data_IF_354007930893
#
_entry.id   IF_354007930893
#
_cell.length_a   1.000
_cell.length_b   1.000
_cell.length_c   1.000
_cell.angle_alpha   90.00
_cell.angle_beta   90.00
_cell.angle_gamma   90.00
#
_symmetry.space_group_name_H-M   'P 1'
#
loop_
_entity.id
_entity.type
_entity.pdbx_description
1 polymer ?
#
# COMPACT_ATOMS: atom_id res chain seq x y z
N UNK A 1 -56.99 -9.46 -43.00
CA UNK A 1 -56.14 -9.19 -43.99
C UNK A 1 -55.04 -8.36 -43.48
N UNK A 2 -53.83 -8.60 -42.41
CA UNK A 2 -52.48 -8.60 -42.63
C UNK A 2 -51.97 -7.21 -43.20
N UNK A 3 -51.15 -7.34 -41.74
CA UNK A 3 -49.53 -6.92 -42.56
C UNK A 3 -49.42 -5.04 -42.67
N UNK A 4 -48.17 -4.19 -42.12
CA UNK A 4 -47.26 -4.79 -41.47
C UNK A 4 -46.91 -4.09 -40.37
N UNK A 5 -46.68 -4.82 -39.60
CA UNK A 5 -45.37 -4.70 -38.50
C UNK A 5 -44.45 -3.78 -38.80
N UNK A 6 -43.72 -2.68 -38.06
CA UNK A 6 -42.00 -2.41 -37.95
C UNK A 6 -42.25 -1.64 -36.73
N UNK A 7 -41.33 -1.89 -35.66
CA UNK A 7 -41.17 -1.41 -34.11
C UNK A 7 -40.67 -0.54 -34.05
N UNK A 8 -40.77 0.71 -32.93
CA UNK A 8 -39.95 1.52 -32.70
C UNK A 8 -38.46 0.83 -32.06
N UNK A 9 -37.36 1.34 -32.88
CA UNK A 9 -36.02 0.78 -32.15
C UNK A 9 -35.91 1.41 -31.11
N UNK A 10 -35.56 0.42 -30.04
CA UNK A 10 -35.33 1.00 -28.54
C UNK A 10 -34.13 1.51 -29.05
N UNK A 11 -34.01 3.21 -28.72
CA UNK A 11 -32.65 4.42 -28.26
C UNK A 11 -32.36 3.74 -26.79
N UNK A 12 -31.98 2.26 -26.12
CA UNK A 12 -31.37 2.05 -24.78
C UNK A 12 -30.34 2.99 -25.32
N UNK A 13 -29.67 3.90 -24.69
CA UNK A 13 -28.38 4.69 -24.41
C UNK A 13 -27.99 4.26 -22.98
N UNK A 14 -27.44 3.30 -23.00
CA UNK A 14 -26.12 2.23 -22.26
C UNK A 14 -25.88 3.56 -21.09
N UNK A 15 -26.64 3.54 -20.21
CA UNK A 15 -26.14 4.59 -18.76
C UNK A 15 -25.61 3.44 -18.36
N UNK A 16 -23.49 3.35 -18.75
CA UNK A 16 -22.78 2.79 -17.81
C UNK A 16 -23.09 3.71 -16.81
N UNK A 17 -22.93 3.48 -16.03
CA UNK A 17 -23.01 4.01 -14.04
C UNK A 17 -21.61 4.06 -14.03
N UNK A 18 -21.01 5.90 -14.47
CA UNK A 18 -19.61 6.03 -14.10
C UNK A 18 -19.15 5.88 -12.64
N UNK A 19 -18.75 4.61 -12.19
CA UNK A 19 -18.54 4.52 -10.65
C UNK A 19 -17.51 5.12 -10.66
N UNK A 20 -16.57 5.88 -10.91
CA UNK A 20 -15.29 6.79 -10.89
C UNK A 20 -15.36 7.78 -9.64
N UNK A 21 -16.74 8.38 -10.26
CA UNK A 21 -16.61 9.64 -8.99
C UNK A 21 -17.03 9.07 -7.37
N UNK A 22 -17.54 8.27 -7.21
CA UNK A 22 -17.68 7.69 -5.36
C UNK A 22 -16.42 7.24 -4.78
N UNK A 23 -15.53 6.52 -5.53
CA UNK A 23 -13.92 5.92 -5.89
C UNK A 23 -13.23 6.81 -4.85
N UNK A 24 -12.98 8.31 -5.21
CA UNK A 24 -12.35 9.29 -5.15
C UNK A 24 -12.91 9.98 -3.73
N UNK A 25 -13.83 10.22 -3.54
CA UNK A 25 -14.59 10.99 -2.61
C UNK A 25 -14.73 9.60 -1.03
N UNK A 26 -14.65 8.23 -0.93
CA UNK A 26 -14.65 7.46 -0.41
C UNK A 26 -12.97 7.61 0.12
N UNK A 27 -11.80 7.55 -0.84
CA UNK A 27 -10.63 7.59 -0.39
C UNK A 27 -9.87 9.02 0.47
N UNK A 28 -10.55 10.02 -0.11
CA UNK A 28 -10.71 11.50 0.74
C UNK A 28 -11.08 11.16 1.52
N UNK A 29 -12.47 11.03 2.13
CA UNK A 29 -12.84 11.14 3.83
C UNK A 29 -11.47 9.98 4.24
N UNK A 30 -11.74 8.87 3.85
CA UNK A 30 -11.09 7.73 4.80
C UNK A 30 -9.66 8.35 5.16
N UNK A 31 -9.27 8.98 4.41
CA UNK A 31 -7.65 9.93 4.62
C UNK A 31 -7.86 11.15 5.34
N UNK A 32 -8.62 11.67 5.67
CA UNK A 32 -9.39 12.65 6.63
C UNK A 32 -9.12 12.39 7.75
N UNK A 33 -10.09 10.91 7.93
CA UNK A 33 -10.30 9.99 9.33
C UNK A 33 -8.85 9.41 9.57
N UNK A 34 -8.35 8.99 8.56
CA UNK A 34 -6.91 8.09 8.88
C UNK A 34 -6.01 9.65 9.83
N UNK A 35 -5.94 10.93 9.16
CA UNK A 35 -4.48 11.82 9.41
C UNK A 35 -5.64 12.22 10.96
N UNK A 36 -7.10 12.31 11.08
CA UNK A 36 -7.41 13.12 12.42
C UNK A 36 -7.31 11.52 13.16
N UNK A 37 -7.20 10.62 13.31
CA UNK A 37 -6.84 9.23 14.13
C UNK A 37 -5.33 9.39 14.32
N UNK A 38 -4.34 9.48 13.85
CA UNK A 38 -3.12 9.47 13.83
C UNK A 38 -3.02 11.25 15.07
N UNK A 39 -3.55 12.00 14.94
CA UNK A 39 -3.68 13.12 15.65
C UNK A 39 -3.46 12.51 16.91
N UNK A 40 -5.01 12.37 17.34
CA UNK A 40 -5.90 11.32 18.37
C UNK A 40 -4.85 10.92 19.31
N UNK A 41 -4.18 9.43 18.20
CA UNK A 41 -3.09 8.61 18.53
C UNK A 41 -1.67 9.46 19.47
N UNK A 42 -1.58 10.21 18.81
CA UNK A 42 -0.38 11.28 19.14
C UNK A 42 -0.50 12.16 20.63
N UNK A 43 -1.94 12.97 20.70
CA UNK A 43 -2.25 13.03 21.40
C UNK A 43 -2.52 12.69 22.61
N UNK A 44 -3.10 11.22 22.74
CA UNK A 44 -3.26 10.20 24.01
C UNK A 44 -1.81 9.47 23.98
N UNK A 45 -1.14 9.36 23.15
CA UNK A 45 0.53 9.05 23.91
C UNK A 45 1.26 10.66 24.33
N UNK A 46 0.97 11.34 24.02
CA UNK A 46 1.56 12.54 24.30
C UNK A 46 1.55 12.24 26.09
N UNK A 47 -0.15 12.61 26.16
CA UNK A 47 -0.64 12.81 27.81
C UNK A 47 -0.41 11.55 28.26
N UNK A 48 -0.63 10.11 28.25
CA UNK A 48 -0.63 9.20 28.81
C UNK A 48 -0.87 8.90 30.12
N UNK A 49 0.55 9.49 30.77
CA UNK A 49 0.53 9.42 32.24
C UNK A 49 -0.33 10.53 32.50
N UNK A 50 -0.62 11.69 32.07
CA UNK A 50 -2.07 12.38 32.78
C UNK A 50 -3.53 11.74 32.37
N UNK A 51 -3.35 11.70 31.55
CA UNK A 51 -5.00 10.73 31.21
C UNK A 51 -5.04 9.71 31.78
N UNK A 52 -3.83 9.07 32.12
CA UNK A 52 -3.76 7.79 33.11
C UNK A 52 -4.04 8.04 34.49
N UNK A 53 -3.56 9.42 34.75
CA UNK A 53 -3.55 9.61 36.41
C UNK A 53 -5.26 10.48 36.45
N UNK A 54 -5.74 10.82 35.38
CA UNK A 54 -7.08 11.31 35.46
C UNK A 54 -8.25 10.09 36.13
N UNK A 55 -7.91 8.80 34.75
CA UNK A 55 -8.89 7.76 34.91
C UNK A 55 -8.54 6.70 35.99
N UNK A 56 -6.97 6.79 36.36
CA UNK A 56 -7.25 6.30 38.03
C UNK A 56 -7.49 6.46 39.00
N UNK A 57 -7.85 8.08 38.57
CA UNK A 57 -8.28 9.06 39.98
C UNK A 57 -10.01 8.60 40.22
N UNK A 58 -10.81 8.72 39.15
CA UNK A 58 -12.22 7.94 39.17
C UNK A 58 -12.38 7.24 39.19
N UNK A 59 -11.36 5.92 38.54
CA UNK A 59 -11.59 4.72 38.78
C UNK A 59 -11.60 4.59 40.37
N UNK A 60 -10.87 4.79 41.25
CA UNK A 60 -10.52 4.73 42.52
C UNK A 60 -11.59 5.08 43.71
N UNK A 61 -12.00 7.12 43.03
CA UNK A 61 -13.01 7.33 44.17
C UNK A 61 -14.64 6.74 43.59
N UNK A 62 -14.57 5.45 42.45
CA UNK A 62 -16.10 4.93 41.74
C UNK A 62 -15.90 3.89 42.65
N UNK A 63 -14.62 3.35 43.06
CA UNK A 63 -14.38 2.05 43.82
C UNK A 63 -14.04 1.63 44.99
N UNK A 64 -14.92 1.50 45.99
CA UNK A 64 -14.39 1.01 47.24
C UNK A 64 -13.56 0.56 47.67
N UNK A 65 -13.84 -0.63 47.12
CA UNK A 65 -12.61 -1.89 47.18
C UNK A 65 -11.35 -1.69 47.03
N UNK A 66 -10.92 -0.58 45.82
CA UNK A 66 -9.98 -0.63 45.08
C UNK A 66 -9.26 0.64 46.64
N UNK A 67 -10.10 1.28 47.20
CA UNK A 67 -9.60 2.20 48.58
C UNK A 67 -9.10 1.39 49.20
N UNK A 68 -9.98 0.00 49.95
CA UNK A 68 -9.96 -0.56 51.04
C UNK A 68 -8.47 -1.12 50.97
N UNK A 69 -8.29 -1.55 49.47
CA UNK A 69 -6.64 -2.30 49.21
C UNK A 69 -5.36 -1.49 49.44
N UNK A 70 -5.53 -0.54 49.56
CA UNK A 70 -4.77 0.91 49.84
C UNK A 70 -4.60 0.54 51.52
N UNK A 71 -5.52 0.49 52.11
CA UNK A 71 -4.94 0.88 53.49
C UNK A 71 -4.96 -0.89 54.17
N UNK A 72 -5.31 -2.11 53.40
CA UNK A 72 -5.68 -3.32 54.03
C UNK A 72 -4.43 -4.03 53.57
N UNK A 73 -4.10 -4.15 51.71
CA UNK A 73 -3.15 -4.72 51.18
C UNK A 73 -2.66 -3.81 49.79
N UNK A 74 -1.23 -3.13 50.74
CA UNK A 74 -0.63 -2.26 49.66
C UNK A 74 -0.23 -2.97 48.37
N UNK A 75 0.22 -4.04 48.59
CA UNK A 75 0.66 -4.98 47.73
C UNK A 75 -0.09 -5.62 46.36
N UNK A 76 -1.54 -5.48 46.60
CA UNK A 76 -2.31 -5.87 45.80
C UNK A 76 -3.04 -4.47 45.37
N UNK A 77 -3.04 -3.77 46.31
CA UNK A 77 -3.23 -2.08 46.03
C UNK A 77 -2.59 -1.79 44.36
N UNK A 78 -1.44 -1.90 44.39
CA UNK A 78 -0.19 -1.75 43.44
C UNK A 78 -0.32 -2.23 41.90
N UNK A 79 -0.49 -3.80 42.79
CA UNK A 79 -1.28 -4.97 41.33
C UNK A 79 -2.37 -4.64 40.83
N UNK A 80 -3.30 -4.12 41.37
CA UNK A 80 -4.64 -3.53 40.61
C UNK A 80 -4.23 -2.53 40.06
N UNK A 81 -3.63 -1.48 40.50
CA UNK A 81 -3.24 0.02 39.40
C UNK A 81 -2.81 -0.49 38.93
N UNK A 82 -1.74 -1.33 38.49
CA UNK A 82 -0.73 -1.56 37.36
C UNK A 82 -1.52 -2.26 36.25
N UNK A 83 -2.59 -3.36 36.45
CA UNK A 83 -3.69 -3.83 35.66
C UNK A 83 -4.36 -2.77 35.24
N UNK A 84 -4.97 -1.91 35.92
CA UNK A 84 -5.78 -0.23 35.32
C UNK A 84 -4.91 0.13 34.59
N UNK A 85 -3.58 0.40 34.95
CA UNK A 85 -2.66 1.03 33.76
C UNK A 85 -2.77 0.00 32.15
N UNK A 86 -2.46 -1.49 32.22
CA UNK A 86 -2.54 -2.19 31.32
C UNK A 86 -3.99 -1.96 30.23
N UNK A 87 -4.91 -1.60 30.96
CA UNK A 87 -6.24 -1.60 30.43
C UNK A 87 -6.43 -0.40 29.81
N UNK A 88 -6.11 0.62 30.73
CA UNK A 88 -6.06 2.26 30.19
C UNK A 88 -5.21 1.93 29.04
N UNK A 89 -4.41 1.45 28.59
CA UNK A 89 -3.17 1.62 27.35
C UNK A 89 -3.88 0.73 26.29
N UNK A 90 -4.70 -0.29 26.81
CA UNK A 90 -4.91 -1.10 25.55
C UNK A 90 -6.36 -0.74 24.93
N UNK A 91 -7.53 0.17 25.84
CA UNK A 91 -8.07 0.74 25.67
C UNK A 91 -7.99 2.07 24.61
N UNK A 92 -7.02 2.75 25.33
CA UNK A 92 -7.02 4.19 24.58
C UNK A 92 -6.02 4.51 23.76
N UNK A 93 -4.70 3.22 23.65
CA UNK A 93 -3.93 3.60 22.65
C UNK A 93 -3.54 2.94 21.82
N UNK A 94 -3.81 1.17 22.44
CA UNK A 94 -3.67 -0.20 21.80
C UNK A 94 -4.67 -0.21 20.47
N UNK A 95 -6.06 -0.30 21.25
CA UNK A 95 -7.27 0.17 19.84
C UNK A 95 -6.74 1.08 19.19
N UNK A 96 -6.56 2.48 19.52
CA UNK A 96 -6.16 3.73 18.01
C UNK A 96 -5.35 3.35 17.42
N UNK A 97 -4.30 2.67 17.47
CA UNK A 97 -3.07 2.13 16.60
C UNK A 97 -3.24 1.01 15.78
N UNK A 98 -4.39 0.11 15.98
CA UNK A 98 -5.04 -0.78 15.96
C UNK A 98 -5.85 -0.51 14.61
N UNK A 99 -6.25 0.49 14.60
CA UNK A 99 -7.61 1.35 13.84
C UNK A 99 -7.11 1.93 12.83
N UNK A 100 -5.66 3.12 13.30
CA UNK A 100 -4.66 3.41 11.71
C UNK A 100 -4.17 2.97 11.32
N UNK A 101 -3.20 1.57 11.76
CA UNK A 101 -2.98 0.52 11.09
C UNK A 101 -3.84 0.04 10.06
N UNK A 102 -5.41 -0.90 10.44
CA UNK A 102 -6.23 -1.13 9.20
C UNK A 102 -6.64 -0.05 8.37
N UNK A 103 -7.12 1.11 8.90
CA UNK A 103 -7.60 2.79 7.87
C UNK A 103 -6.05 2.70 7.01
N UNK A 104 -5.09 2.71 7.46
CA UNK A 104 -3.93 3.11 6.38
C UNK A 104 -3.92 2.12 5.47
N UNK A 105 -3.91 0.87 6.07
CA UNK A 105 -3.95 -0.28 4.88
C UNK A 105 -5.01 -0.35 4.16
N UNK A 106 -6.38 0.45 4.52
CA UNK A 106 -7.40 0.48 3.70
C UNK A 106 -6.89 1.03 2.54
N UNK A 107 -7.10 2.57 3.08
CA UNK A 107 -6.84 3.80 2.11
C UNK A 107 -5.51 3.75 1.17
N UNK A 108 -4.17 3.18 1.86
CA UNK A 108 -3.29 2.37 0.70
C UNK A 108 -3.86 1.67 -0.75
N UNK A 109 -4.56 0.16 -0.38
CA UNK A 109 -5.08 -0.38 -1.47
C UNK A 109 -6.42 0.78 -1.71
N UNK A 110 -7.27 1.11 -1.24
CA UNK A 110 -8.07 1.95 -2.46
C UNK A 110 -7.17 2.83 -3.29
N UNK A 111 -5.91 3.44 -2.86
CA UNK A 111 -5.22 4.26 -3.97
C UNK A 111 -4.64 3.70 -5.09
N UNK A 112 -4.02 2.16 -4.79
CA UNK A 112 -3.55 1.61 -5.65
C UNK A 112 -4.38 0.86 -6.73
N UNK A 113 -5.73 0.69 -6.22
CA UNK A 113 -6.38 0.04 -7.16
C UNK A 113 -6.92 1.39 -7.59
N UNK A 114 -7.65 2.53 -7.36
CA UNK A 114 -7.98 3.41 -8.00
C UNK A 114 -6.47 3.91 -8.87
N UNK A 115 -5.50 3.87 -8.56
CA UNK A 115 -4.26 4.44 -9.92
C UNK A 115 -4.43 3.21 -11.09
N UNK A 116 -4.22 1.77 -10.57
CA UNK A 116 -4.24 0.79 -11.74
C UNK A 116 -5.89 0.95 -12.45
N UNK A 117 -6.93 1.54 -12.19
CA UNK A 117 -7.73 1.96 -13.17
C UNK A 117 -7.98 3.02 -13.78
N UNK A 118 -7.31 3.90 -13.09
CA UNK A 118 -6.91 5.17 -14.19
C UNK A 118 -5.65 4.97 -15.29
N UNK A 119 -4.90 3.90 -15.24
CA UNK A 119 -3.82 3.73 -16.34
C UNK A 119 -4.79 2.74 -17.29
N UNK A 120 -5.62 1.63 -16.38
CA UNK A 120 -6.30 1.19 -18.00
C UNK A 120 -6.78 1.92 -18.48
N UNK A 121 -7.87 2.99 -17.99
CA UNK A 121 -8.31 3.86 -18.81
C UNK A 121 -7.62 5.00 -19.75
N UNK A 122 -6.40 5.10 -19.13
CA UNK A 122 -5.48 5.74 -20.00
C UNK A 122 -5.07 5.40 -20.77
N UNK A 123 -4.33 3.88 -20.60
CA UNK A 123 -4.04 3.07 -21.96
C UNK A 123 -5.06 2.62 -22.95
N UNK A 124 -6.35 2.22 -22.41
CA UNK A 124 -7.47 2.16 -23.79
C UNK A 124 -7.48 3.54 -24.29
N UNK A 125 -7.49 4.59 -23.77
CA UNK A 125 -7.39 5.78 -24.88
C UNK A 125 -6.09 6.09 -26.05
N UNK A 126 -5.28 5.54 -25.73
CA UNK A 126 -4.27 5.59 -26.34
C UNK A 126 -4.32 3.88 -27.06
N UNK A 127 -5.09 2.83 -26.76
CA UNK A 127 -4.77 1.48 -27.45
C UNK A 127 -6.25 1.09 -27.19
N UNK A 128 -6.64 1.16 -28.21
CA UNK A 128 -8.30 1.17 -28.35
C UNK A 128 -8.64 -0.28 -28.59
N UNK A 129 -8.00 -0.83 -29.49
CA UNK A 129 -8.10 -2.07 -29.67
C UNK A 129 -7.06 -3.24 -28.85
N UNK A 130 -6.74 -2.90 -27.85
CA UNK A 130 -5.85 -3.62 -26.68
C UNK A 130 -6.85 -3.93 -25.49
N UNK A 131 -6.71 -5.02 -24.90
CA UNK A 131 -7.35 -5.30 -23.63
C UNK A 131 -6.18 -5.42 -22.24
N UNK A 132 -6.37 -4.46 -21.19
CA UNK A 132 -5.50 -4.63 -20.57
C UNK A 132 -5.51 -5.58 -19.59
N UNK A 133 -6.14 -6.42 -19.35
CA UNK A 133 -6.70 -7.05 -18.44
C UNK A 133 -6.15 -8.56 -19.51
N UNK A 134 -5.76 -9.05 -20.38
CA UNK A 134 -4.71 -9.79 -21.29
C UNK A 134 -3.57 -9.11 -20.85
N UNK A 135 -3.43 -8.18 -20.93
CA UNK A 135 -2.00 -7.73 -21.18
C UNK A 135 -1.55 -8.38 -19.58
N UNK A 136 -2.40 -8.25 -18.78
CA UNK A 136 -1.28 -8.59 -17.41
C UNK A 136 -1.45 -9.91 -17.16
N UNK A 137 -2.92 -10.65 -17.88
CA UNK A 137 -2.45 -12.16 -18.04
C UNK A 137 -1.22 -12.42 -18.81
N UNK A 138 -1.26 -12.06 -19.74
CA UNK A 138 -0.02 -12.20 -20.67
C UNK A 138 1.48 -12.04 -19.99
N UNK A 139 1.52 -11.17 -19.12
CA UNK A 139 2.72 -11.16 -18.34
C UNK A 139 2.86 -11.83 -17.21
N UNK A 140 1.94 -11.94 -16.86
CA UNK A 140 1.77 -13.30 -15.96
C UNK A 140 2.47 -14.77 -16.34
N UNK A 141 2.28 -15.09 -17.51
CA UNK A 141 2.25 -16.72 -17.93
C UNK A 141 3.56 -16.40 -18.92
N UNK A 142 3.79 -15.44 -19.75
CA UNK A 142 4.92 -15.40 -20.92
C UNK A 142 5.62 -14.68 -20.33
N UNK A 143 5.62 -13.77 -19.16
CA UNK A 143 7.33 -13.06 -18.64
C UNK A 143 8.05 -13.68 -17.58
N UNK A 144 9.27 -14.25 -17.93
CA UNK A 144 9.82 -14.68 -16.63
C UNK A 144 10.12 -14.07 -15.27
N UNK A 145 9.54 -14.72 -14.22
CA UNK A 145 9.69 -13.98 -12.81
C UNK A 145 10.32 -13.00 -12.31
N UNK A 146 11.61 -13.32 -12.99
CA UNK A 146 12.80 -12.06 -12.92
C UNK A 146 12.50 -10.49 -13.42
N UNK A 147 12.12 -10.77 -14.93
CA UNK A 147 12.09 -9.37 -15.61
C UNK A 147 10.55 -9.18 -15.54
N UNK A 148 9.46 -10.14 -14.58
CA UNK A 148 8.17 -9.54 -14.30
C UNK A 148 8.22 -8.73 -13.19
N UNK A 149 9.21 -8.94 -12.16
CA UNK A 149 9.92 -7.79 -10.91
C UNK A 149 9.93 -6.92 -11.35
N UNK A 150 11.26 -6.68 -12.51
CA UNK A 150 11.65 -5.44 -12.90
C UNK A 150 10.69 -4.56 -13.27
N UNK A 151 9.65 -5.28 -14.43
CA UNK A 151 8.64 -4.49 -15.23
C UNK A 151 7.60 -4.28 -13.78
N UNK A 152 7.04 -4.82 -12.88
CA UNK A 152 6.11 -4.33 -11.75
C UNK A 152 6.57 -3.21 -10.86
N UNK A 153 7.50 -2.58 -11.08
CA UNK A 153 8.13 -1.58 -10.41
C UNK A 153 8.07 -0.55 -11.19
N UNK A 154 7.25 -0.38 -12.36
CA UNK A 154 7.32 0.61 -13.34
C UNK A 154 5.72 1.01 -12.76
N UNK A 155 5.27 2.51 -13.19
CA UNK A 155 3.92 2.67 -12.88
C UNK A 155 3.01 2.24 -13.60
N UNK A 156 1.70 1.93 -13.07
CA UNK A 156 0.69 0.72 -13.70
C UNK A 156 0.80 1.17 -15.05
N UNK A 157 0.78 2.40 -16.12
CA UNK A 157 0.25 2.60 -17.22
C UNK A 157 2.18 2.04 -17.76
N UNK A 158 3.45 2.53 -17.20
CA UNK A 158 4.13 2.20 -17.88
C UNK A 158 4.58 0.18 -17.82
N UNK A 159 4.18 0.18 -17.24
CA UNK A 159 3.88 -1.49 -17.01
C UNK A 159 2.65 -2.18 -18.15
N UNK A 160 1.92 -1.54 -18.40
CA UNK A 160 0.96 -2.06 -19.43
C UNK A 160 1.85 -1.66 -20.89
N UNK A 161 1.95 -0.15 -21.18
CA UNK A 161 2.96 -0.42 -21.78
C UNK A 161 4.34 -0.94 -22.21
N UNK A 162 4.88 -1.43 -21.68
CA UNK A 162 5.76 -2.40 -21.52
C UNK A 162 5.78 -3.57 -22.25
N UNK A 163 4.60 -4.06 -21.14
CA UNK A 163 4.23 -5.74 -21.63
C UNK A 163 3.72 -5.67 -22.40
N UNK A 164 2.71 -4.73 -23.30
CA UNK A 164 2.41 -4.64 -24.78
C UNK A 164 3.50 -4.40 -25.94
N UNK A 165 4.46 -3.96 -25.82
CA UNK A 165 5.76 -3.60 -26.36
C UNK A 165 6.23 -5.42 -26.21
N UNK A 166 6.44 -5.85 -25.74
CA UNK A 166 6.85 -7.27 -25.21
C UNK A 166 6.05 -8.42 -26.01
N UNK A 167 4.74 -8.56 -25.91
CA UNK A 167 3.86 -9.16 -26.49
C UNK A 167 3.90 -8.94 -27.87
N UNK A 168 3.94 -7.57 -28.37
CA UNK A 168 4.16 -7.25 -30.09
C UNK A 168 5.15 -7.74 -30.69
N UNK A 169 6.44 -7.74 -29.80
CA UNK A 169 7.42 -8.30 -30.69
C UNK A 169 7.88 -9.84 -30.50
N UNK A 170 6.99 -10.65 -29.40
CA UNK A 170 6.87 -11.94 -29.96
C UNK A 170 5.93 -12.63 -30.39
N UNK A 171 5.45 -11.35 -30.90
CA UNK A 171 3.51 -12.30 -32.13
C UNK A 171 4.61 -11.68 -33.37
N UNK A 172 5.48 -10.79 -33.69
CA UNK A 172 5.79 -10.32 -34.89
C UNK A 172 7.30 -11.13 -35.58
N UNK A 173 7.79 -12.17 -34.73
CA UNK A 173 8.87 -12.85 -34.94
C UNK A 173 9.94 -12.36 -35.24
N UNK A 174 9.91 -10.83 -34.89
CA UNK A 174 11.41 -10.28 -34.58
C UNK A 174 11.81 -9.99 -33.52
N UNK A 175 13.35 -11.03 -33.73
CA UNK A 175 14.23 -10.41 -32.56
C UNK A 175 14.70 -9.20 -32.24
N UNK A 176 13.87 -8.27 -31.41
CA UNK A 176 14.37 -7.20 -31.06
C UNK A 176 14.41 -7.19 -29.67
N UNK A 177 15.50 -7.71 -28.64
CA UNK A 177 15.69 -7.24 -27.66
C UNK A 177 15.94 -5.56 -27.32
N UNK A 178 15.05 -5.07 -26.49
CA UNK A 178 15.35 -3.65 -26.25
C UNK A 178 16.77 -3.49 -25.87
N UNK A 179 17.33 -2.85 -26.84
CA UNK A 179 18.46 -1.97 -26.34
C UNK A 179 18.54 -1.27 -24.91
N UNK A 180 19.45 -1.50 -23.51
CA UNK A 180 19.62 -1.07 -22.88
C UNK A 180 18.47 0.22 -21.82
N UNK A 181 17.68 -0.44 -21.02
CA UNK A 181 17.58 1.04 -20.55
C UNK A 181 18.60 1.85 -20.03
N UNK A 182 19.00 3.13 -20.40
CA UNK A 182 19.85 3.76 -19.95
C UNK A 182 19.48 4.06 -19.04
N UNK A 183 20.13 3.45 -17.76
CA UNK A 183 20.52 4.09 -16.48
C UNK A 183 21.39 4.64 -16.94
N UNK A 184 21.27 6.31 -16.25
CA UNK A 184 22.81 6.71 -16.14
C UNK A 184 23.39 6.11 -15.32
N UNK A 185 25.33 6.32 -15.44
CA UNK A 185 26.05 5.81 -14.40
C UNK A 185 26.28 6.68 -13.59
N UNK A 186 25.88 6.91 -12.65
CA UNK A 186 26.49 8.31 -11.86
C UNK A 186 28.11 8.04 -11.17
N UNK A 187 29.04 8.95 -12.03
CA UNK A 187 30.34 9.76 -12.32
C UNK A 187 30.91 8.89 -11.08
N UNK A 188 31.38 7.80 -10.88
CA UNK A 188 32.10 7.46 -9.44
C UNK A 188 33.61 7.12 -10.45
N UNK A 189 34.44 8.20 -11.05
CA UNK A 189 36.08 7.89 -10.99
C UNK A 189 36.83 7.76 -9.51
N UNK A 190 37.40 6.37 -9.05
CA UNK A 190 38.16 6.30 -8.49
C UNK A 190 38.92 5.40 -8.77
N UNK A 191 40.31 5.18 -8.88
CA UNK A 191 41.74 4.37 -8.94
C UNK A 191 41.88 3.13 -8.53
N UNK A 192 42.28 2.48 -10.09
CA UNK A 192 43.55 2.56 -9.67
C UNK A 192 43.50 0.98 -9.48
N UNK A 193 44.32 -0.01 -10.72
CA UNK A 193 44.67 -1.10 -10.40
C UNK A 193 45.99 -1.20 -11.97
N UNK A 194 47.13 -0.71 -11.24
CA UNK A 194 48.07 -1.13 -12.68
C UNK A 194 48.93 -2.71 -12.09
N UNK A 195 48.82 -3.73 -13.40
CA UNK A 195 50.01 -4.47 -13.47
C UNK A 195 50.94 -5.39 -12.82
N UNK A 196 50.31 -6.68 -12.05
CA UNK A 196 51.12 -7.62 -12.39
C UNK A 196 52.96 -7.68 -12.54
N UNK A 197 53.82 -7.83 -11.85
CA UNK A 197 54.18 -8.44 -12.47
C UNK A 197 55.02 -9.73 -11.36
N UNK A 198 55.73 -11.68 -11.75
CA UNK A 198 56.03 -11.91 -11.21
C UNK A 198 57.38 -12.29 -10.71
N UNK A 199 57.49 -12.98 -9.39
CA UNK A 199 58.67 -13.90 -9.76
C UNK A 199 59.14 -14.39 -8.13
N UNK A 200 59.39 -15.82 -8.20
CA UNK A 200 59.61 -17.05 -7.14
C UNK A 200 61.03 -16.81 -6.77
N UNK A 201 61.16 -16.78 -5.92
CA UNK A 201 62.59 -17.37 -5.25
C UNK A 201 62.44 -17.57 -3.51
N UNK A 202 62.53 -18.38 -2.48
CA UNK A 202 63.57 -19.33 -2.28
C UNK A 202 64.81 -18.20 -1.74
N UNK A 203 64.87 -18.26 -0.18
CA UNK A 203 65.08 -19.34 0.31
C UNK A 203 65.35 -19.33 2.02
N UNK A 204 65.59 -20.32 2.67
CA UNK A 204 65.78 -20.39 4.25
C UNK A 204 66.86 -19.78 4.50
N UNK A 205 66.73 -18.98 6.25
CA UNK A 205 67.31 -19.17 6.96
C UNK A 205 66.89 -18.63 7.97
#
# INVERSE_FOLDING_TARGET
MLDKDIPQEDQQAQNIPNNSDNASDDIDTDSQALEQLQKELEEAQANVNKNFSDYASARLEDSPELEELFFNDKKEFINALLQLQQNFIDENINSKRQKVSELHNSVMNKKINSQYQKAKNQFLQDNPNDNPDELISFAKDNIPPKQLNELTQLSPLEFLKAVKKIRDSNTSGQDSIPQELEGTPGDSMASGIGSRNARSAFSRD
#
